data_IF_571660799727
#
_entry.id   IF_571660799727
#
_cell.length_a   1.000
_cell.length_b   1.000
_cell.length_c   1.000
_cell.angle_alpha   90.00
_cell.angle_beta   90.00
_cell.angle_gamma   90.00
#
_symmetry.space_group_name_H-M   'P 1'
#
loop_
_entity.id
_entity.type
_entity.pdbx_description
1 polymer ?
#
# COMPACT_ATOMS: atom_id res chain seq x y z
N UNK A 1 6.50 15.97 -10.22
CA UNK A 1 7.36 15.38 -11.09
C UNK A 1 6.09 13.92 -10.88
N UNK A 2 6.04 13.53 -12.35
CA UNK A 2 4.82 12.03 -11.90
C UNK A 2 5.92 11.03 -11.89
N UNK A 3 5.87 10.26 -10.75
CA UNK A 3 6.73 8.78 -10.92
C UNK A 3 5.74 8.11 -11.48
N UNK A 4 6.29 7.88 -12.48
CA UNK A 4 5.78 6.43 -13.44
C UNK A 4 5.96 5.43 -12.99
N UNK A 5 4.72 5.38 -11.83
CA UNK A 5 4.92 4.03 -10.45
C UNK A 5 3.78 3.11 -10.88
N UNK A 6 3.22 2.81 -12.42
CA UNK A 6 3.03 1.72 -13.48
C UNK A 6 4.17 1.55 -14.82
N UNK A 7 4.73 0.42 -15.22
CA UNK A 7 5.03 0.13 -16.03
C UNK A 7 4.18 -0.36 -17.31
N UNK A 8 4.72 0.33 -18.72
CA UNK A 8 3.92 -0.46 -20.34
C UNK A 8 4.08 -1.53 -19.85
N UNK A 9 3.92 -2.50 -19.44
CA UNK A 9 3.34 -4.04 -19.15
C UNK A 9 2.25 -4.53 -18.34
N UNK A 10 2.16 -5.90 -18.93
CA UNK A 10 0.41 -6.63 -18.10
C UNK A 10 0.21 -6.05 -16.47
N UNK A 11 -1.07 -6.56 -16.00
CA UNK A 11 -1.38 -6.58 -14.72
C UNK A 11 -0.41 -7.45 -13.82
N UNK A 12 -0.31 -8.70 -14.65
CA UNK A 12 1.07 -9.22 -13.88
C UNK A 12 2.64 -8.87 -13.58
N UNK A 13 3.24 -8.33 -14.44
CA UNK A 13 4.22 -7.69 -14.19
C UNK A 13 4.14 -6.62 -13.72
N UNK A 14 3.23 -5.67 -13.34
CA UNK A 14 3.44 -4.92 -12.83
C UNK A 14 3.12 -5.14 -11.29
N UNK A 15 2.09 -5.86 -10.96
CA UNK A 15 2.66 -6.33 -9.33
C UNK A 15 3.30 -7.17 -9.03
N UNK A 16 4.14 -8.29 -9.91
CA UNK A 16 4.67 -9.19 -9.24
C UNK A 16 6.39 -8.69 -9.43
N UNK A 17 6.56 -7.74 -10.44
CA UNK A 17 8.07 -7.50 -11.14
C UNK A 17 8.76 -8.28 -11.32
N UNK A 18 8.36 -9.48 -11.82
CA UNK A 18 8.99 -10.56 -12.15
C UNK A 18 9.06 -11.61 -11.33
N UNK A 19 8.67 -11.57 -10.20
CA UNK A 19 8.94 -12.47 -9.15
C UNK A 19 8.37 -13.86 -9.31
N UNK A 20 8.93 -14.93 -9.46
CA UNK A 20 8.67 -15.91 -10.01
C UNK A 20 8.05 -17.16 -8.75
N UNK A 21 8.26 -16.65 -7.87
CA UNK A 21 7.74 -17.41 -6.25
C UNK A 21 6.58 -16.77 -5.76
N UNK A 22 5.95 -15.25 -6.61
CA UNK A 22 4.27 -15.47 -6.44
C UNK A 22 3.27 -15.85 -6.77
N UNK A 23 2.17 -16.22 -6.76
CA UNK A 23 1.22 -16.96 -6.89
C UNK A 23 -0.07 -16.35 -7.15
N UNK A 24 -0.80 -16.92 -8.13
CA UNK A 24 -1.77 -15.85 -8.47
C UNK A 24 -2.93 -15.79 -7.07
N UNK A 25 -3.04 -16.91 -6.57
CA UNK A 25 -3.83 -17.01 -5.21
C UNK A 25 -3.34 -15.74 -4.16
N UNK A 26 -2.04 -15.30 -4.03
CA UNK A 26 -1.28 -14.56 -3.30
C UNK A 26 -1.70 -13.27 -3.67
N UNK A 27 -1.83 -13.05 -4.94
CA UNK A 27 -2.57 -11.47 -5.44
C UNK A 27 -3.96 -11.88 -5.52
N UNK A 28 -4.41 -12.54 -5.54
CA UNK A 28 -5.94 -12.22 -5.53
C UNK A 28 -6.22 -12.05 -4.15
N UNK A 29 -6.04 -12.75 -3.33
CA UNK A 29 -5.94 -11.99 -1.66
C UNK A 29 -5.40 -10.89 -1.30
N UNK A 30 -4.19 -10.26 -2.06
CA UNK A 30 -3.52 -8.44 -1.64
C UNK A 30 -4.65 -8.22 -2.12
N UNK A 31 -5.31 -8.03 -2.94
CA UNK A 31 -6.48 -7.41 -3.81
C UNK A 31 -7.50 -7.03 -2.72
N UNK A 32 -7.68 -7.84 -2.76
CA UNK A 32 -8.80 -8.19 -1.31
C UNK A 32 -8.23 -6.94 -0.38
N UNK A 33 -7.51 -7.06 0.27
CA UNK A 33 -6.87 -6.32 1.23
C UNK A 33 -6.16 -4.66 1.15
N UNK A 34 -6.62 -4.77 0.15
CA UNK A 34 -5.80 -3.10 -0.52
C UNK A 34 -7.24 -2.48 -1.84
N UNK A 35 -8.41 -3.72 -1.64
CA UNK A 35 -9.46 -3.40 -2.07
C UNK A 35 -9.90 -2.96 -3.81
N UNK A 36 -8.55 -3.87 -4.54
CA UNK A 36 -8.55 -3.86 -5.74
C UNK A 36 -9.13 -5.11 -6.21
N UNK A 37 -10.36 -5.76 -5.85
CA UNK A 37 -10.77 -6.76 -6.19
C UNK A 37 -12.02 -6.93 -6.99
N UNK A 38 -12.84 -5.85 -7.09
CA UNK A 38 -13.56 -5.18 -7.92
C UNK A 38 -12.94 -4.55 -9.14
N UNK A 39 -11.74 -4.01 -9.05
CA UNK A 39 -10.99 -3.57 -10.13
C UNK A 39 -10.83 -4.89 -11.08
N UNK A 40 -10.43 -5.43 -10.38
CA UNK A 40 -9.65 -6.45 -10.88
C UNK A 40 -10.77 -8.00 -11.64
N UNK A 41 -11.86 -8.17 -11.09
CA UNK A 41 -13.04 -8.62 -11.67
C UNK A 41 -13.68 -7.89 -13.23
N UNK A 42 -13.37 -5.97 -12.61
CA UNK A 42 -13.96 -5.41 -14.05
C UNK A 42 -12.89 -5.66 -15.45
N UNK A 43 -11.72 -6.64 -15.39
CA UNK A 43 -10.98 -6.94 -16.44
C UNK A 43 -11.30 -8.04 -17.11
N UNK A 44 -11.59 -7.61 -18.63
CA UNK A 44 -11.79 -8.98 -19.88
C UNK A 44 -10.39 -9.11 -19.36
N UNK A 45 -9.23 -9.37 -19.34
CA UNK A 45 -8.11 -9.79 -19.84
C UNK A 45 -7.57 -10.64 -18.49
N UNK A 46 -8.34 -10.55 -17.45
CA UNK A 46 -7.30 -10.33 -15.90
C UNK A 46 -6.25 -9.72 -15.70
N UNK A 47 -5.00 -10.77 -15.39
CA UNK A 47 -3.56 -10.39 -15.46
C UNK A 47 -2.85 -10.14 -16.59
N UNK A 48 -3.91 -10.35 -17.59
CA UNK A 48 -2.79 -10.05 -18.86
C UNK A 48 -3.22 -8.88 -19.45
N UNK A 49 -4.19 -7.99 -19.00
CA UNK A 49 -4.39 -6.84 -19.12
C UNK A 49 -3.22 -5.89 -19.27
N UNK A 50 -2.87 -4.93 -20.24
CA UNK A 50 -1.90 -4.34 -20.47
C UNK A 50 -2.20 -3.05 -20.12
N UNK A 51 -1.17 -2.59 -19.00
CA UNK A 51 -1.23 -1.16 -18.31
C UNK A 51 -0.14 0.35 -19.10
N UNK A 52 -0.83 0.86 -18.90
CA UNK A 52 0.42 2.28 -19.59
C UNK A 52 0.58 2.79 -18.12
N UNK A 53 1.78 3.43 -18.50
CA UNK A 53 2.29 4.51 -17.50
C UNK A 53 1.57 5.78 -17.43
N UNK A 54 1.15 6.49 -18.37
CA UNK A 54 0.33 7.30 -18.63
C UNK A 54 -1.21 7.19 -17.44
N UNK A 55 -1.23 6.31 -17.03
CA UNK A 55 -2.74 5.82 -15.84
C UNK A 55 -3.92 5.97 -16.21
N UNK A 56 -4.19 6.39 -17.50
CA UNK A 56 -5.83 6.65 -17.91
C UNK A 56 -6.52 5.27 -18.11
N UNK A 57 -6.37 4.40 -17.76
CA UNK A 57 -7.15 2.88 -17.19
C UNK A 57 -7.01 2.91 -15.76
N UNK A 58 -6.04 3.84 -15.27
CA UNK A 58 -6.27 3.57 -13.51
C UNK A 58 -6.60 4.93 -12.81
N UNK A 59 -7.42 4.89 -11.84
CA UNK A 59 -7.44 6.45 -11.08
C UNK A 59 -6.13 6.31 -9.96
N UNK A 60 -5.70 7.33 -9.70
CA UNK A 60 -4.98 7.79 -8.58
C UNK A 60 -4.88 6.82 -7.60
N UNK A 61 -6.51 6.28 -7.21
CA UNK A 61 -6.22 5.16 -5.95
C UNK A 61 -6.30 3.90 -6.37
N UNK A 62 -6.29 3.65 -7.48
CA UNK A 62 -5.99 2.18 -7.76
C UNK A 62 -4.26 2.16 -8.42
N UNK A 63 -3.86 3.48 -8.05
CA UNK A 63 -2.26 3.04 -8.45
C UNK A 63 -1.50 3.07 -7.13
N UNK A 64 -2.31 3.83 -6.18
CA UNK A 64 -1.96 3.98 -4.62
C UNK A 64 -2.06 1.79 -4.31
N UNK A 65 -3.06 1.92 -4.48
CA UNK A 65 -3.52 0.55 -4.59
C UNK A 65 -2.62 -0.76 -4.62
N UNK A 66 -2.38 -0.60 -5.75
CA UNK A 66 -1.37 -1.43 -6.79
C UNK A 66 0.16 -1.51 -6.61
N UNK A 67 0.90 -0.20 -5.80
CA UNK A 67 1.83 -0.18 -4.91
C UNK A 67 1.84 -0.71 -3.53
N UNK A 68 0.92 -0.58 -3.00
CA UNK A 68 0.99 -0.97 -1.83
C UNK A 68 0.90 -2.96 -2.09
N UNK A 69 -0.35 -3.20 -2.52
CA UNK A 69 -0.36 -4.58 -2.72
C UNK A 69 1.28 -4.93 -2.95
N UNK A 70 1.46 -4.55 -4.29
CA UNK A 70 3.28 -4.97 -4.91
C UNK A 70 4.04 -5.08 -3.74
N UNK A 71 3.94 -4.01 -2.19
CA UNK A 71 5.06 -4.20 -1.42
C UNK A 71 4.84 -5.35 -0.58
N UNK A 72 3.48 -5.80 -0.05
CA UNK A 72 2.74 -6.55 0.69
C UNK A 72 3.08 -8.07 0.20
N UNK A 73 3.15 -8.10 -0.89
CA UNK A 73 3.58 -9.54 -1.81
C UNK A 73 4.73 -10.13 -1.49
N UNK A 74 5.59 -9.15 -1.60
CA UNK A 74 7.22 -9.66 -0.89
C UNK A 74 7.58 -10.16 0.55
N UNK A 75 6.65 -10.27 1.12
CA UNK A 75 6.83 -10.86 2.76
C UNK A 75 7.53 -9.55 3.62
N UNK A 76 7.89 -8.65 3.64
CA UNK A 76 8.99 -7.51 3.73
C UNK A 76 9.09 -7.53 5.23
N UNK A 77 10.40 -7.46 5.72
CA UNK A 77 10.58 -7.62 6.85
C UNK A 77 10.56 -5.89 7.62
N UNK A 78 10.08 -4.74 6.50
CA UNK A 78 10.49 -3.42 6.79
C UNK A 78 9.71 -2.67 5.80
N UNK A 79 8.42 -2.12 5.98
CA UNK A 79 7.38 -1.51 4.72
C UNK A 79 7.54 0.02 5.16
N UNK A 80 7.99 1.03 4.05
CA UNK A 80 8.04 2.27 3.65
C UNK A 80 6.89 2.61 3.34
N UNK A 81 6.05 3.64 3.86
CA UNK A 81 4.78 3.86 3.05
C UNK A 81 4.35 5.46 3.53
N UNK A 82 4.58 6.51 2.16
CA UNK A 82 4.34 7.83 1.87
C UNK A 82 2.99 7.99 1.91
N UNK A 83 2.34 8.73 2.76
CA UNK A 83 0.53 8.87 3.04
C UNK A 83 0.02 7.68 2.22
N UNK A 84 0.12 6.65 2.45
CA UNK A 84 -0.24 5.35 1.97
C UNK A 84 -1.85 5.23 1.86
N UNK A 85 -2.59 6.20 2.69
CA UNK A 85 -3.83 5.99 2.70
C UNK A 85 -4.87 6.99 2.59
N UNK A 86 -4.15 8.18 1.43
CA UNK A 86 -4.44 9.59 1.68
C UNK A 86 -5.57 9.39 0.42
N UNK A 87 -5.58 8.57 -0.79
CA UNK A 87 -6.87 8.47 -1.95
C UNK A 87 -7.17 7.19 -1.45
N UNK A 88 -7.71 6.74 -0.13
CA UNK A 88 -8.73 5.49 -0.43
C UNK A 88 -10.54 6.53 0.28
N UNK A 89 -11.43 5.35 -0.42
CA UNK A 89 -12.52 5.32 0.16
C UNK A 89 -12.44 4.84 1.72
N UNK A 90 -13.20 5.51 2.85
CA UNK A 90 -13.02 4.71 4.36
C UNK A 90 -13.22 3.72 4.56
N UNK A 91 -14.07 2.75 3.78
CA UNK A 91 -14.35 1.23 4.11
C UNK A 91 -12.60 0.44 3.61
N UNK A 92 -12.23 0.65 2.43
CA UNK A 92 -10.74 0.59 1.96
C UNK A 92 -9.65 0.52 2.88
N UNK A 93 -9.52 2.22 3.33
CA UNK A 93 -9.10 2.22 4.44
C UNK A 93 -8.50 1.61 5.48
N UNK A 94 -10.30 1.56 6.20
CA UNK A 94 -10.57 1.22 7.90
C UNK A 94 -9.58 -0.89 7.14
N UNK A 95 -10.39 -1.13 6.52
CA UNK A 95 -9.74 -2.69 6.51
C UNK A 95 -8.35 -2.57 6.03
N UNK A 96 -7.35 -2.22 5.74
CA UNK A 96 -5.86 -1.95 5.09
C UNK A 96 -5.45 -1.42 6.22
N UNK A 97 -6.18 -0.26 6.94
CA UNK A 97 -5.24 -0.12 8.34
C UNK A 97 -5.78 -1.97 9.29
N UNK A 98 -6.44 -2.17 9.75
CA UNK A 98 -6.68 -3.48 10.32
C UNK A 98 -5.46 -4.37 9.59
N UNK A 99 -5.52 -4.69 8.62
CA UNK A 99 -4.57 -5.65 7.93
C UNK A 99 -3.25 -5.15 8.31
N UNK A 100 -2.90 -3.84 7.98
CA UNK A 100 -1.46 -3.67 8.19
C UNK A 100 -1.02 -3.54 9.82
N UNK A 101 -1.87 -3.03 10.68
CA UNK A 101 -1.73 -2.93 12.23
C UNK A 101 -2.13 -4.77 13.13
N UNK A 102 -2.50 -5.88 12.02
CA UNK A 102 -1.99 -6.96 12.51
C UNK A 102 -1.35 -7.81 12.08
N UNK A 103 -0.53 -7.09 11.19
CA UNK A 103 0.77 -8.16 10.96
C UNK A 103 1.94 -8.16 12.04
N UNK A 104 2.27 -9.30 12.14
CA UNK A 104 3.63 -9.65 12.88
C UNK A 104 5.06 -9.97 12.24
N UNK A 105 6.40 -9.46 13.11
CA UNK A 105 7.31 -9.51 12.72
C UNK A 105 7.85 -8.76 11.45
N UNK A 106 7.10 -7.55 11.56
CA UNK A 106 7.03 -6.36 9.99
C UNK A 106 6.94 -5.05 10.72
N UNK A 107 8.18 -4.42 10.46
CA UNK A 107 7.99 -3.05 10.86
C UNK A 107 7.66 -1.57 9.79
N UNK A 108 6.88 -1.37 10.19
CA UNK A 108 5.81 -0.29 9.36
C UNK A 108 6.68 1.18 9.69
N UNK A 109 7.25 2.03 8.94
CA UNK A 109 7.32 3.72 9.09
C UNK A 109 5.83 4.14 8.12
N UNK A 110 5.71 5.11 7.97
CA UNK A 110 4.95 5.51 7.47
C UNK A 110 4.96 6.99 7.74
N UNK A 111 4.82 7.93 6.44
CA UNK A 111 4.54 9.31 6.78
C UNK A 111 2.65 9.59 6.89
N UNK A 112 2.51 10.50 7.48
CA UNK A 112 0.89 10.68 7.42
C UNK A 112 0.27 12.11 8.46
N UNK A 113 -0.75 12.47 7.67
CA UNK A 113 -1.02 13.79 9.14
C UNK A 113 -2.51 12.75 9.37
N UNK A 114 -2.77 11.72 9.13
CA UNK A 114 -4.31 10.92 9.34
C UNK A 114 -4.03 10.67 11.31
N UNK A 115 -5.37 11.35 11.62
CA UNK A 115 -5.16 11.15 12.91
C UNK A 115 -5.41 9.58 13.61
N UNK A 116 -6.22 8.64 12.63
CA UNK A 116 -6.71 7.42 13.10
C UNK A 116 -5.42 6.71 12.69
N UNK A 117 -3.99 6.60 11.82
CA UNK A 117 -3.19 6.12 12.03
C UNK A 117 -2.17 6.42 13.25
N UNK A 118 -2.23 7.76 13.20
CA UNK A 118 -1.48 8.79 14.39
C UNK A 118 -1.59 7.58 16.01
N UNK A 119 -3.04 7.43 15.83
CA UNK A 119 -3.61 7.13 17.21
C UNK A 119 -2.97 5.50 17.36
N UNK A 120 -2.90 4.55 16.57
CA UNK A 120 -2.54 3.31 16.80
C UNK A 120 -1.32 3.06 16.34
N UNK A 121 -0.29 4.03 15.72
CA UNK A 121 0.99 3.87 15.82
C UNK A 121 1.53 3.63 17.35
N UNK A 122 2.75 2.63 17.44
CA UNK A 122 3.62 2.44 18.71
C UNK A 122 4.16 3.48 19.10
N UNK A 123 4.97 4.44 17.94
CA UNK A 123 5.86 5.85 18.06
C UNK A 123 5.40 6.88 16.87
N UNK A 124 5.51 7.85 17.43
CA UNK A 124 4.52 9.30 16.69
C UNK A 124 6.18 9.89 16.80
N UNK A 125 6.61 10.53 15.08
CA UNK A 125 7.97 11.53 15.24
C UNK A 125 7.20 12.05 14.81
N UNK A 126 7.08 13.34 15.34
CA UNK A 126 6.91 14.74 14.54
C UNK A 126 8.14 15.77 14.08
N UNK A 127 8.18 15.98 12.86
CA UNK A 127 9.23 16.66 12.31
C UNK A 127 8.55 17.89 11.54
N UNK A 128 9.25 18.82 11.89
CA UNK A 128 9.05 20.20 11.23
C UNK A 128 10.35 20.99 11.18
N UNK A 129 10.49 22.17 9.68
CA UNK A 129 11.20 22.13 9.36
C UNK A 129 12.56 21.63 9.03
N UNK A 130 12.48 20.11 8.71
CA UNK A 130 13.76 19.41 8.71
C UNK A 130 14.55 18.72 10.02
N UNK A 131 13.75 19.35 10.96
CA UNK A 131 14.35 18.51 12.26
C UNK A 131 12.87 17.78 13.41
N UNK A 132 13.21 17.12 14.17
CA UNK A 132 12.43 16.28 15.34
C UNK A 132 12.24 17.30 16.25
N UNK A 133 11.22 17.79 16.41
CA UNK A 133 10.01 18.01 17.07
C UNK A 133 9.96 17.53 18.60
N UNK A 134 9.50 16.50 18.28
CA UNK A 134 8.84 15.81 19.43
C UNK A 134 9.10 14.26 19.11
N UNK A 135 9.20 13.39 19.62
CA UNK A 135 8.97 11.89 20.04
C UNK A 135 8.11 11.33 20.80
N UNK A 136 6.97 10.70 20.53
CA UNK A 136 6.28 10.12 21.56
C UNK A 136 6.12 8.51 21.30
N UNK A 137 6.53 7.68 22.22
CA UNK A 137 6.31 6.56 22.65
C UNK A 137 5.10 6.06 23.49
N UNK A 138 4.14 5.26 22.53
CA UNK A 138 2.48 4.64 23.45
C UNK A 138 3.05 3.48 24.19
N UNK A 139 4.17 2.41 23.90
CA UNK A 139 4.92 1.36 25.12
C UNK A 139 5.45 2.10 26.21
N UNK A 140 5.84 2.95 26.12
CA UNK A 140 6.72 3.42 27.42
C UNK A 140 6.02 3.34 28.70
N UNK A 141 4.87 3.10 28.44
CA UNK A 141 4.17 3.50 29.99
C UNK A 141 3.79 2.01 30.59
N UNK A 142 4.50 1.66 30.99
CA UNK A 142 4.65 0.20 31.93
C UNK A 142 5.41 0.26 33.10
#
# INVERSE_FOLDING_TARGET
MQKQDIFSASLWENITLGNKEVKEQDVLDTFKIVGLDSFYKSLNKGFDTHLEPTGKQLSSSSVQKLLIARSLLNQPALLLLDEPMKLFAADDKQYLQNYLFGLKDVTIIFTTNDPSLISKSEMVIHLEKGSIKSIQNKNASN
#
